data_IF_607744386996
#
_entry.id   IF_607744386996
#
_cell.length_a   1.000
_cell.length_b   1.000
_cell.length_c   1.000
_cell.angle_alpha   90.00
_cell.angle_beta   90.00
_cell.angle_gamma   90.00
#
_symmetry.space_group_name_H-M   'P 1'
#
loop_
_entity.id
_entity.type
_entity.pdbx_description
1 polymer ?
#
# COMPACT_ATOMS: atom_id res chain seq x y z
N UNK A 1 3.85 13.80 -12.27
CA UNK A 1 4.03 12.58 -12.40
C UNK A 1 2.70 12.61 -13.65
N UNK A 2 2.80 11.96 -14.84
CA UNK A 2 1.63 12.00 -16.02
C UNK A 2 0.71 10.76 -15.17
N UNK A 3 -0.91 10.90 -15.03
CA UNK A 3 -1.47 10.58 -14.30
C UNK A 3 -1.51 8.89 -15.07
N UNK A 4 -1.47 8.58 -16.17
CA UNK A 4 -1.62 7.52 -16.72
C UNK A 4 -0.42 6.46 -16.07
N UNK A 5 1.24 7.38 -15.91
CA UNK A 5 1.75 6.03 -14.90
C UNK A 5 1.12 6.00 -13.90
N UNK A 6 0.91 7.04 -13.12
CA UNK A 6 0.58 6.60 -11.59
C UNK A 6 -0.55 5.61 -11.55
N UNK A 7 -1.30 5.25 -12.61
CA UNK A 7 -2.57 4.02 -12.41
C UNK A 7 -1.89 2.95 -12.42
N UNK A 8 -0.78 2.88 -13.52
CA UNK A 8 0.33 1.82 -14.23
C UNK A 8 0.60 1.03 -13.30
N UNK A 9 1.31 1.96 -12.51
CA UNK A 9 2.05 2.03 -11.16
C UNK A 9 1.21 0.97 -9.81
N UNK A 10 0.04 2.02 -9.58
CA UNK A 10 -0.89 0.84 -8.80
C UNK A 10 -1.45 -0.21 -9.04
N UNK A 11 -1.32 -0.54 -10.30
CA UNK A 11 -2.34 -1.66 -11.11
C UNK A 11 -1.42 -2.30 -10.71
N UNK A 12 0.23 -2.49 -10.63
CA UNK A 12 1.42 -3.66 -10.94
C UNK A 12 1.31 -3.48 -8.96
N UNK A 13 1.56 -2.65 -8.05
CA UNK A 13 1.12 -3.03 -6.87
C UNK A 13 -0.11 -3.65 -6.28
N UNK A 14 -1.13 -3.72 -6.97
CA UNK A 14 -2.60 -4.65 -6.65
C UNK A 14 -2.36 -6.12 -7.17
N UNK A 15 -1.74 -6.03 -8.55
CA UNK A 15 -1.56 -7.60 -9.05
C UNK A 15 -0.47 -8.10 -7.96
N UNK A 16 0.65 -7.57 -7.49
CA UNK A 16 1.58 -7.94 -6.89
C UNK A 16 0.66 -8.57 -5.56
N UNK A 17 0.43 -8.16 -4.79
CA UNK A 17 -0.22 -8.09 -3.42
C UNK A 17 -1.70 -9.42 -3.41
N UNK A 18 -2.32 -9.52 -4.78
CA UNK A 18 -3.14 -10.55 -4.91
C UNK A 18 -2.03 -11.42 -5.19
N UNK A 19 -1.43 -11.60 -5.89
CA UNK A 19 -0.73 -12.77 -6.11
C UNK A 19 -0.04 -13.44 -4.67
N UNK A 20 0.48 -12.46 -3.67
CA UNK A 20 0.81 -12.78 -2.74
C UNK A 20 -0.04 -13.14 -1.72
N UNK A 21 -1.72 -12.83 -2.00
CA UNK A 21 -2.53 -13.71 -1.40
C UNK A 21 -2.98 -15.25 -1.90
N UNK A 22 -2.67 -15.15 -3.00
CA UNK A 22 -3.02 -15.98 -3.61
C UNK A 22 -1.93 -17.64 -3.37
N UNK A 23 -0.75 -17.00 -3.42
CA UNK A 23 0.57 -18.17 -3.16
C UNK A 23 0.65 -18.58 -1.64
N UNK A 24 0.50 -17.70 -0.72
CA UNK A 24 0.47 -17.87 0.65
C UNK A 24 -0.76 -18.55 1.50
N UNK A 25 -2.01 -18.22 0.41
CA UNK A 25 -3.63 -18.50 1.37
C UNK A 25 -3.84 -17.76 2.67
N UNK A 26 -2.73 -17.35 2.96
CA UNK A 26 -3.15 -16.47 4.21
C UNK A 26 -3.84 -15.29 4.55
N UNK A 27 -4.40 -15.18 5.09
CA UNK A 27 -5.55 -13.74 5.44
C UNK A 27 -4.91 -12.99 6.10
N UNK A 28 -3.42 -12.78 6.99
CA UNK A 28 -2.57 -11.94 7.52
C UNK A 28 -2.50 -10.95 6.85
N UNK A 29 -2.03 -10.92 5.24
CA UNK A 29 -1.44 -9.89 4.87
C UNK A 29 -2.50 -9.19 3.84
N UNK A 30 -3.75 -9.58 4.31
CA UNK A 30 -5.01 -8.93 3.98
C UNK A 30 -5.22 -7.84 5.20
N UNK A 31 -4.94 -8.00 6.75
CA UNK A 31 -5.19 -7.78 7.64
C UNK A 31 -3.68 -6.35 7.56
N UNK A 32 -2.63 -6.87 7.10
CA UNK A 32 -1.46 -5.95 6.79
C UNK A 32 -1.79 -4.58 5.99
N UNK A 33 -2.43 -5.44 4.96
CA UNK A 33 -2.85 -4.51 4.02
C UNK A 33 -3.69 -3.29 4.73
N UNK A 34 -4.99 -3.30 5.35
CA UNK A 34 -5.81 -2.68 5.91
C UNK A 34 -5.08 -1.76 6.77
N UNK A 35 -3.89 -2.89 7.57
CA UNK A 35 -3.78 -1.72 8.85
C UNK A 35 -2.55 -0.67 8.14
N UNK A 36 -1.97 -0.93 6.91
CA UNK A 36 -0.91 -0.15 6.28
C UNK A 36 -2.00 1.14 5.71
N UNK A 37 -3.08 0.54 5.08
CA UNK A 37 -3.52 1.23 4.77
C UNK A 37 -4.24 2.43 5.88
N UNK A 38 -5.00 2.23 6.56
CA UNK A 38 -5.77 2.86 7.65
C UNK A 38 -5.06 3.93 8.16
N UNK A 39 -3.36 3.49 9.04
CA UNK A 39 -2.26 4.01 9.34
C UNK A 39 -1.73 5.46 8.02
N UNK A 40 -1.25 4.71 7.11
CA UNK A 40 -1.14 5.72 5.90
C UNK A 40 -1.97 7.20 5.61
N UNK A 41 -3.36 6.51 5.63
CA UNK A 41 -4.63 7.64 5.68
C UNK A 41 -4.66 8.59 6.43
N UNK A 42 -4.11 8.09 7.54
CA UNK A 42 -4.26 8.79 9.18
C UNK A 42 -3.52 9.58 8.68
N UNK A 43 -1.81 9.53 8.88
CA UNK A 43 -0.90 10.37 8.96
C UNK A 43 -1.20 11.53 7.71
N UNK A 44 -1.64 10.47 6.77
CA UNK A 44 -2.07 11.90 4.99
C UNK A 44 -2.62 12.65 5.44
N UNK A 45 -4.34 12.19 5.96
CA UNK A 45 -4.90 13.37 6.36
C UNK A 45 -4.27 14.49 7.26
N UNK A 46 -3.57 14.23 8.69
CA UNK A 46 -3.03 15.01 9.18
C UNK A 46 -2.23 15.62 8.32
N UNK A 47 -0.78 15.03 7.74
CA UNK A 47 -0.04 15.93 7.10
C UNK A 47 -1.11 16.90 5.85
N UNK A 48 -1.77 16.48 5.37
CA UNK A 48 -2.67 17.84 4.25
C UNK A 48 -3.34 18.51 5.21
N UNK A 49 -4.08 18.29 6.34
CA UNK A 49 -4.55 19.15 7.03
C UNK A 49 -3.72 20.51 7.62
N UNK A 50 -2.44 19.83 8.43
CA UNK A 50 -1.40 21.10 8.71
C UNK A 50 -0.85 21.76 7.51
N UNK A 51 -0.74 21.01 5.89
CA UNK A 51 -0.21 21.96 5.25
C UNK A 51 1.37 21.80 4.92
N UNK A 52 1.25 20.44 5.00
CA UNK A 52 3.22 19.93 4.56
C UNK A 52 3.57 19.52 3.56
N UNK A 53 2.27 18.75 2.92
CA UNK A 53 2.53 19.14 1.33
C UNK A 53 0.57 18.85 0.47
N UNK A 54 0.45 19.15 -0.37
CA UNK A 54 -0.28 18.83 -1.08
C UNK A 54 -0.10 17.27 -1.98
N UNK A 55 -1.43 16.47 -2.16
CA UNK A 55 -1.54 15.60 -3.39
C UNK A 55 -1.62 16.18 -4.67
N UNK A 56 -1.10 15.52 -6.02
CA UNK A 56 -1.47 15.18 -7.23
C UNK A 56 -2.90 14.73 -7.17
N UNK A 57 -4.07 16.02 -8.09
CA UNK A 57 -5.60 15.39 -7.55
C UNK A 57 -5.56 14.34 -8.18
N UNK A 58 -5.54 12.42 -8.37
CA UNK A 58 -5.64 11.95 -8.49
C UNK A 58 -6.94 11.17 -7.72
N UNK A 59 -8.34 11.08 -8.47
CA UNK A 59 -9.59 10.90 -7.69
C UNK A 59 -9.91 8.71 -8.19
N UNK A 60 -10.75 8.71 -6.76
CA UNK A 60 -11.56 9.64 -6.00
C UNK A 60 -9.95 9.99 -4.97
N UNK A 61 -10.64 11.06 -4.37
CA UNK A 61 -10.31 11.90 -2.86
C UNK A 61 -10.68 12.22 -1.72
N UNK A 62 -10.73 11.94 -1.21
CA UNK A 62 -11.28 11.81 0.36
C UNK A 62 -10.56 12.69 1.56
N UNK A 63 -10.71 13.48 2.10
CA UNK A 63 -10.68 14.80 2.77
C UNK A 63 -8.70 15.19 2.34
N UNK A 64 -8.83 15.55 1.03
CA UNK A 64 -7.62 16.23 0.44
C UNK A 64 -6.71 14.97 -0.11
N UNK A 65 -6.66 13.39 0.66
CA UNK A 65 -5.72 12.11 0.04
C UNK A 65 -6.59 11.29 -1.05
N UNK A 66 -6.00 11.05 -1.64
CA UNK A 66 -6.09 10.29 -2.83
C UNK A 66 -6.24 8.96 -2.42
N UNK A 67 -7.27 8.04 -2.70
CA UNK A 67 -7.76 6.66 -2.16
C UNK A 67 -6.73 6.01 -2.52
N UNK A 68 -6.42 6.21 -4.00
CA UNK A 68 -4.87 5.46 -4.60
C UNK A 68 -3.73 5.57 -4.30
N UNK A 69 -3.84 6.81 -3.29
CA UNK A 69 -2.20 6.59 -2.55
C UNK A 69 -2.76 5.79 -1.22
N UNK A 70 -3.35 5.79 -0.37
CA UNK A 70 -4.30 4.88 0.57
C UNK A 70 -3.87 3.49 0.52
N UNK A 71 -4.39 3.41 -0.95
CA UNK A 71 -4.64 1.49 -1.45
C UNK A 71 -3.03 1.20 -1.56
N UNK A 72 -2.23 2.11 -2.11
CA UNK A 72 -0.65 1.74 -2.48
C UNK A 72 -0.03 1.83 -1.29
N UNK A 73 -0.08 2.47 -0.45
CA UNK A 73 0.58 2.31 1.32
C UNK A 73 0.54 0.68 2.01
N UNK A 74 -1.11 0.61 1.26
CA UNK A 74 -1.42 -0.71 2.11
C UNK A 74 -1.05 -1.75 1.48
N UNK A 75 -0.77 -1.57 0.14
CA UNK A 75 -0.41 -2.94 -1.05
C UNK A 75 0.83 -2.91 -0.37
N UNK A 76 1.98 -1.54 -0.33
CA UNK A 76 3.46 -1.24 0.26
C UNK A 76 3.60 -2.32 1.28
N UNK A 77 2.67 -2.11 2.30
CA UNK A 77 3.48 -2.64 3.66
C UNK A 77 2.88 -4.43 3.50
N UNK A 78 1.93 -4.70 3.11
CA UNK A 78 1.60 -5.92 3.12
C UNK A 78 2.53 -6.67 2.42
N UNK A 79 3.21 -6.15 1.50
CA UNK A 79 4.73 -6.91 0.28
C UNK A 79 5.60 -6.76 1.17
N UNK A 80 5.92 -5.83 1.46
CA UNK A 80 6.80 -5.83 2.64
C UNK A 80 7.35 -6.76 3.84
N UNK A 81 6.37 -7.21 4.68
CA UNK A 81 6.26 -7.82 5.44
C UNK A 81 6.22 -9.14 5.42
N UNK A 82 5.45 -9.49 4.04
CA UNK A 82 5.49 -10.68 2.84
C UNK A 82 7.08 -11.24 2.75
N UNK A 83 8.10 -10.02 2.11
CA UNK A 83 9.29 -10.02 1.70
C UNK A 83 10.34 -10.21 2.58
N UNK A 84 9.64 -10.11 3.98
CA UNK A 84 10.50 -10.12 5.45
C UNK A 84 10.69 -11.52 5.39
N UNK A 85 9.03 -11.84 5.70
CA UNK A 85 9.09 -13.31 6.09
C UNK A 85 9.16 -14.27 5.32
N UNK A 86 9.48 -14.20 4.28
CA UNK A 86 10.15 -14.85 3.13
C UNK A 86 11.88 -15.16 3.67
N UNK A 87 12.62 -13.81 3.65
CA UNK A 87 13.98 -13.48 3.79
C UNK A 87 14.02 -14.80 4.84
N UNK A 88 13.34 -14.03 6.38
CA UNK A 88 13.72 -14.96 7.36
C UNK A 88 13.38 -16.45 7.27
N UNK A 89 12.55 -17.22 6.40
CA UNK A 89 12.21 -18.26 6.13
C UNK A 89 13.90 -18.89 5.36
N UNK A 90 14.16 -18.22 4.73
CA UNK A 90 15.24 -18.51 3.65
C UNK A 90 16.13 -18.68 4.22
N UNK A 91 16.50 -17.79 5.48
CA UNK A 91 17.57 -17.75 6.34
C UNK A 91 17.50 -18.64 7.65
N UNK A 92 16.86 -19.10 7.86
CA UNK A 92 16.29 -20.32 9.11
C UNK A 92 16.25 -21.31 7.93
N UNK A 93 16.43 -21.73 7.18
CA UNK A 93 16.69 -23.12 6.27
C UNK A 93 17.88 -23.83 6.18
N UNK A 94 18.69 -22.77 6.71
CA UNK A 94 20.28 -23.40 6.92
C UNK A 94 20.48 -23.83 8.23
#
# INVERSE_FOLDING_TARGET
>A
MNVNYWYAILGILVLLFIVIIIYTKKKDYLYYFIAGAIIGFYFDIVSVSQGYYLYHPYPPVIFGVPLTVTIAEGCAIAITIFIKDLAFKMLLKR
#
